data_IF_117291699206
#
_entry.id   IF_117291699206
#
_cell.length_a   1.000
_cell.length_b   1.000
_cell.length_c   1.000
_cell.angle_alpha   90.00
_cell.angle_beta   90.00
_cell.angle_gamma   90.00
#
_symmetry.space_group_name_H-M   'P 1'
#
loop_
_entity.id
_entity.type
_entity.pdbx_description
1 polymer ?
#
# COMPACT_ATOMS: atom_id res chain seq x y z
N UNK A 1 8.96 29.28 0.81
CA UNK A 1 8.36 29.44 -0.29
C UNK A 1 9.22 29.59 -1.85
N UNK A 2 9.79 30.61 -1.83
CA UNK A 2 11.11 31.21 -2.93
C UNK A 2 12.48 29.50 -2.74
N UNK A 3 12.71 28.70 -1.97
CA UNK A 3 13.41 28.06 -2.17
C UNK A 3 12.47 26.67 -2.73
N UNK A 4 11.48 26.33 -2.17
CA UNK A 4 10.53 25.07 -2.37
C UNK A 4 10.19 25.58 -4.52
N UNK A 5 9.98 26.57 -4.53
CA UNK A 5 9.83 27.02 -6.36
C UNK A 5 10.86 26.74 -6.89
N UNK A 6 12.10 26.78 -6.32
CA UNK A 6 13.10 26.82 -7.52
C UNK A 6 13.91 25.40 -7.42
N UNK A 7 13.51 24.32 -6.30
CA UNK A 7 14.03 23.41 -6.52
C UNK A 7 12.81 22.18 -7.28
N UNK A 8 11.73 23.06 -7.35
CA UNK A 8 10.94 21.95 -8.06
C UNK A 8 11.42 22.47 -9.68
N UNK A 9 11.40 23.65 -10.03
CA UNK A 9 11.69 24.05 -11.35
C UNK A 9 12.84 23.33 -11.70
N UNK A 10 14.11 23.59 -10.88
CA UNK A 10 15.23 22.71 -11.35
C UNK A 10 15.10 21.27 -11.32
N UNK A 11 13.98 20.47 -10.59
CA UNK A 11 13.57 19.15 -10.45
C UNK A 11 13.10 19.00 -12.43
N UNK A 12 11.95 19.95 -11.98
CA UNK A 12 11.36 19.98 -13.87
C UNK A 12 12.12 20.16 -14.73
N UNK A 13 13.30 20.90 -14.56
CA UNK A 13 13.83 21.17 -16.16
C UNK A 13 15.21 20.19 -16.08
N UNK A 14 15.37 19.29 -15.25
CA UNK A 14 16.24 17.94 -14.81
C UNK A 14 15.52 16.54 -15.25
N UNK A 15 14.39 16.76 -15.32
CA UNK A 15 13.69 15.63 -15.28
C UNK A 15 14.65 14.90 -13.72
N UNK A 16 14.59 15.67 -12.63
CA UNK A 16 14.56 14.88 -11.34
C UNK A 16 13.30 14.38 -10.66
N UNK A 17 13.58 13.00 -9.78
CA UNK A 17 12.76 12.64 -8.86
C UNK A 17 12.72 13.57 -7.49
N UNK A 18 11.62 14.08 -6.96
CA UNK A 18 11.52 14.76 -5.67
C UNK A 18 10.42 13.92 -4.97
N UNK A 19 10.96 14.31 -3.79
CA UNK A 19 9.95 14.52 -2.63
C UNK A 19 9.46 15.51 -2.23
N UNK A 20 8.20 15.30 -1.68
CA UNK A 20 7.08 16.88 -1.75
C UNK A 20 6.69 16.46 -0.36
N UNK A 21 7.11 17.67 0.52
CA UNK A 21 6.30 17.48 1.97
C UNK A 21 5.28 18.19 2.25
N UNK A 22 4.39 17.76 2.78
CA UNK A 22 3.15 18.49 3.37
C UNK A 22 3.45 18.41 4.66
N UNK A 23 2.60 19.66 4.68
CA UNK A 23 2.15 20.14 6.72
C UNK A 23 1.82 19.37 7.55
N UNK A 24 1.06 18.17 7.09
CA UNK A 24 0.46 17.14 7.69
C UNK A 24 1.45 15.68 7.52
N UNK A 25 2.61 15.77 7.52
CA UNK A 25 3.76 14.51 7.10
C UNK A 25 3.63 13.69 6.15
N UNK A 26 2.51 14.02 5.18
CA UNK A 26 2.00 13.28 3.42
C UNK A 26 3.42 13.56 2.93
N UNK A 27 4.00 12.50 2.04
CA UNK A 27 5.10 13.01 1.32
C UNK A 27 4.66 12.01 0.23
N UNK A 28 4.79 13.36 -0.97
CA UNK A 28 4.52 12.55 -2.40
C UNK A 28 5.75 12.62 -3.42
N UNK A 29 6.06 11.41 -3.47
CA UNK A 29 7.23 10.67 -4.71
C UNK A 29 7.05 10.75 -6.16
N UNK A 30 7.57 11.79 -6.65
CA UNK A 30 7.56 11.49 -8.13
C UNK A 30 8.19 12.54 -8.85
N UNK A 31 7.94 12.70 -10.49
CA UNK A 31 8.13 13.67 -11.43
C UNK A 31 7.11 14.72 -11.43
N UNK A 32 8.06 16.07 -11.60
CA UNK A 32 6.69 17.22 -11.44
C UNK A 32 6.31 17.33 -13.13
N UNK A 33 5.05 16.94 -13.26
CA UNK A 33 4.37 17.06 -14.36
C UNK A 33 4.05 18.84 -14.74
N UNK A 34 3.74 19.68 -14.06
CA UNK A 34 2.77 20.89 -14.18
C UNK A 34 3.36 22.41 -13.11
N UNK A 35 4.28 23.49 -13.06
CA UNK A 35 3.82 23.75 -12.08
C UNK A 35 4.09 25.18 -12.59
N UNK A 36 2.92 25.71 -11.76
CA UNK A 36 2.37 27.25 -12.34
C UNK A 36 2.88 28.08 -10.96
N UNK A 37 3.52 28.78 -11.36
CA UNK A 37 4.11 29.53 -10.38
C UNK A 37 3.51 31.04 -9.82
N UNK A 38 2.69 31.36 -10.72
CA UNK A 38 2.18 32.71 -10.34
C UNK A 38 0.90 32.25 -9.44
N UNK A 39 0.23 30.83 -9.56
CA UNK A 39 -0.91 30.63 -8.88
C UNK A 39 -0.41 29.68 -7.69
N UNK A 40 1.27 29.41 -7.80
CA UNK A 40 1.60 28.20 -6.68
C UNK A 40 0.77 27.01 -6.51
N UNK A 41 0.83 26.45 -7.67
CA UNK A 41 0.03 25.28 -8.27
C UNK A 41 1.11 24.28 -8.23
N UNK A 42 0.85 23.14 -8.37
CA UNK A 42 1.94 22.11 -8.39
C UNK A 42 0.90 21.12 -8.90
N UNK A 43 1.39 19.84 -10.05
CA UNK A 43 0.99 18.82 -10.59
C UNK A 43 2.23 17.75 -10.38
N UNK A 44 2.00 16.43 -9.79
CA UNK A 44 3.16 15.38 -9.68
C UNK A 44 2.48 14.38 -10.37
N UNK A 45 3.56 13.43 -11.02
CA UNK A 45 3.28 12.32 -11.37
C UNK A 45 3.66 11.58 -10.29
N UNK A 46 2.90 10.52 -9.59
CA UNK A 46 3.37 10.05 -8.55
C UNK A 46 4.03 8.47 -8.97
N UNK A 47 4.62 7.65 -7.78
CA UNK A 47 5.44 6.58 -7.78
C UNK A 47 4.53 5.95 -6.28
N UNK A 48 4.56 4.63 -6.09
CA UNK A 48 4.36 4.48 -4.99
C UNK A 48 5.52 4.00 -4.74
N UNK A 49 5.85 3.11 -3.25
CA UNK A 49 6.90 2.61 -2.75
C UNK A 49 7.91 1.55 -2.83
N UNK A 50 6.65 1.07 -4.12
CA UNK A 50 7.41 -0.05 -5.10
C UNK A 50 8.48 0.65 -6.16
N UNK A 51 8.45 1.78 -6.34
CA UNK A 51 8.43 2.60 -7.61
C UNK A 51 7.99 2.32 -8.94
N UNK A 52 6.71 1.81 -8.78
CA UNK A 52 5.91 2.04 -9.70
C UNK A 52 4.66 3.39 -9.71
N UNK A 53 4.50 3.40 -10.54
CA UNK A 53 3.30 4.92 -11.37
C UNK A 53 2.37 4.30 -10.79
N UNK A 54 1.78 5.28 -9.87
CA UNK A 54 0.87 5.59 -9.17
C UNK A 54 -0.25 6.46 -9.32
N UNK A 55 -0.47 7.23 -10.74
CA UNK A 55 -1.26 8.46 -10.56
C UNK A 55 -0.72 9.36 -10.62
N UNK A 56 -1.66 10.29 -9.81
CA UNK A 56 -1.28 12.00 -10.24
C UNK A 56 -1.85 12.66 -9.15
N UNK A 57 -1.00 13.45 -8.57
CA UNK A 57 -1.33 14.88 -7.49
C UNK A 57 -1.41 15.97 -7.46
N UNK A 58 -2.40 16.84 -7.10
CA UNK A 58 -2.51 18.80 -7.61
C UNK A 58 -1.85 18.79 -6.13
N UNK A 59 -1.30 19.98 -5.99
CA UNK A 59 -1.28 20.03 -4.85
C UNK A 59 -1.14 22.30 -4.83
N UNK A 60 -1.74 22.70 -3.53
CA UNK A 60 -1.67 23.90 -3.33
C UNK A 60 -0.36 23.77 -2.77
N UNK A 61 0.73 24.93 -3.53
CA UNK A 61 2.22 25.22 -3.10
C UNK A 61 1.87 25.26 -1.09
N UNK A 62 0.98 26.33 -0.52
CA UNK A 62 0.71 26.67 0.81
C UNK A 62 0.62 25.74 1.55
N UNK A 63 0.47 24.22 1.43
CA UNK A 63 0.44 22.97 2.04
C UNK A 63 1.70 22.41 2.22
N UNK A 64 2.91 22.80 1.34
CA UNK A 64 4.14 21.97 0.90
C UNK A 64 5.03 22.84 1.54
N UNK A 65 5.86 22.62 2.39
CA UNK A 65 6.80 23.04 3.56
C UNK A 65 8.19 22.89 3.16
N UNK A 66 8.20 21.25 2.42
CA UNK A 66 9.98 21.21 1.93
C UNK A 66 9.69 20.49 0.42
N UNK A 67 10.62 20.47 0.35
CA UNK A 67 11.13 19.60 -1.48
C UNK A 67 12.69 19.18 -1.19
N UNK A 68 12.66 18.02 -1.40
CA UNK A 68 13.53 17.54 -1.49
C UNK A 68 13.92 17.48 -3.19
N UNK A 69 15.24 17.44 -3.58
CA UNK A 69 15.46 17.37 -4.82
C UNK A 69 17.28 16.60 -4.77
N UNK A 70 17.84 15.87 -5.88
CA UNK A 70 18.42 15.35 -6.09
C UNK A 70 19.34 14.79 -4.60
N UNK A 71 20.16 13.53 -4.86
CA UNK A 71 21.12 12.59 -4.49
C UNK A 71 21.06 12.41 -2.50
N UNK A 72 19.54 12.86 -2.51
CA UNK A 72 19.28 12.34 -0.88
C UNK A 72 19.28 10.65 -1.01
N UNK A 73 19.26 9.90 0.19
CA UNK A 73 19.40 8.39 0.09
C UNK A 73 18.40 7.76 -0.01
N UNK A 74 16.93 8.43 0.40
CA UNK A 74 15.61 8.26 0.13
C UNK A 74 15.62 8.11 -1.89
N UNK A 75 15.98 9.44 -2.49
CA UNK A 75 15.41 9.59 -3.47
C UNK A 75 16.62 8.40 -4.17
N UNK A 76 18.15 8.35 -3.96
CA UNK A 76 18.46 7.14 -5.11
C UNK A 76 17.84 5.84 -4.76
N UNK A 77 17.51 5.86 -3.67
CA UNK A 77 16.73 4.27 -3.45
C UNK A 77 15.26 4.17 -4.15
N UNK A 78 14.76 5.11 -4.19
CA UNK A 78 13.29 5.29 -4.87
C UNK A 78 13.77 4.94 -6.52
N UNK A 79 14.72 6.04 -7.07
CA UNK A 79 15.56 5.95 -7.62
C UNK A 79 15.75 4.38 -8.80
N UNK A 80 16.46 3.67 -7.73
CA UNK A 80 17.07 2.54 -7.87
C UNK A 80 15.36 1.75 -8.11
N UNK A 81 14.18 1.63 -6.84
CA UNK A 81 13.05 1.08 -7.32
C UNK A 81 12.39 1.11 -8.50
N UNK A 82 12.48 2.35 -9.33
CA UNK A 82 11.77 2.63 -10.38
C UNK A 82 12.84 1.94 -11.29
N UNK A 83 13.81 1.38 -11.78
CA UNK A 83 15.15 0.91 -12.10
C UNK A 83 14.67 -0.76 -11.88
N UNK A 84 14.38 -1.21 -10.75
CA UNK A 84 13.98 -2.87 -10.80
C UNK A 84 12.86 -2.94 -11.24
N UNK A 85 11.64 -1.90 -10.73
CA UNK A 85 10.43 -2.19 -11.45
C UNK A 85 10.46 -1.94 -13.31
N UNK A 86 10.92 -1.53 -13.59
CA UNK A 86 11.25 -1.45 -15.44
C UNK A 86 12.47 -2.78 -15.34
N UNK A 87 13.13 -3.32 -14.69
CA UNK A 87 14.08 -4.15 -15.47
C UNK A 87 13.01 -5.40 -15.07
N UNK A 88 12.73 -5.48 -14.31
CA UNK A 88 12.05 -6.98 -13.73
C UNK A 88 10.73 -7.18 -14.57
N UNK A 89 9.99 -5.91 -15.21
CA UNK A 89 8.91 -5.93 -16.15
C UNK A 89 7.70 -5.83 -15.14
N UNK A 90 8.05 -5.20 -13.80
CA UNK A 90 6.47 -4.78 -13.15
C UNK A 90 5.34 -4.58 -13.88
N UNK A 91 4.08 -5.05 -12.92
CA UNK A 91 2.86 -5.15 -13.83
C UNK A 91 2.17 -3.79 -13.52
N UNK A 92 1.50 -2.73 -14.53
CA UNK A 92 0.47 -1.87 -13.81
C UNK A 92 -0.11 -2.20 -13.72
N UNK A 93 -1.77 -2.04 -13.02
CA UNK A 93 -3.17 -1.79 -12.88
C UNK A 93 -3.60 -1.33 -14.23
N UNK A 94 -3.08 -0.44 -14.58
CA UNK A 94 -3.49 -0.01 -16.01
C UNK A 94 -2.19 1.14 -16.26
N UNK A 95 -2.32 1.19 -17.68
CA UNK A 95 -1.96 2.02 -18.37
C UNK A 95 -1.66 3.75 -17.81
N UNK A 96 -1.19 4.29 -17.09
CA UNK A 96 -1.67 5.18 -16.39
C UNK A 96 -1.31 6.68 -17.19
N UNK A 97 -2.25 6.78 -18.34
CA UNK A 97 -1.98 7.97 -19.66
C UNK A 97 -1.93 9.10 -18.88
N UNK A 98 -1.00 10.26 -18.56
CA UNK A 98 -1.11 11.40 -17.81
C UNK A 98 -2.23 11.99 -18.57
N UNK A 99 -3.12 12.69 -17.97
CA UNK A 99 -4.01 13.64 -17.91
C UNK A 99 -3.65 14.76 -18.54
N UNK A 100 -3.86 15.09 -19.43
CA UNK A 100 -3.29 16.60 -20.46
C UNK A 100 -3.98 17.80 -19.63
N UNK A 101 -3.52 18.64 -18.87
CA UNK A 101 -3.93 19.52 -18.13
C UNK A 101 -3.42 21.06 -19.14
N UNK A 102 -4.66 21.89 -19.03
CA UNK A 102 -4.11 23.27 -19.92
C UNK A 102 -4.18 24.14 -18.46
N UNK A 103 -2.43 24.57 -18.89
CA UNK A 103 -2.11 25.55 -17.59
C UNK A 103 -2.55 26.67 -17.26
N UNK A 104 -3.50 27.12 -18.54
CA UNK A 104 -3.80 28.51 -18.52
C UNK A 104 -5.36 28.07 -18.06
N UNK A 105 -5.81 27.32 -17.85
CA UNK A 105 -7.26 27.53 -17.02
C UNK A 105 -7.13 27.20 -15.56
N UNK A 106 -7.62 27.55 -14.70
CA UNK A 106 -8.05 26.91 -13.44
C UNK A 106 -8.03 25.60 -13.18
N UNK A 107 -6.34 25.07 -12.78
CA UNK A 107 -5.94 23.55 -12.92
C UNK A 107 -6.84 22.47 -11.99
N UNK A 108 -7.80 22.72 -10.73
CA UNK A 108 -8.30 22.16 -9.93
C UNK A 108 -9.42 21.98 -10.78
N UNK A 109 -10.00 22.73 -11.62
CA UNK A 109 -11.02 22.81 -12.35
C UNK A 109 -11.21 22.08 -13.19
N UNK A 110 -9.87 22.08 -13.86
CA UNK A 110 -9.78 21.22 -15.42
C UNK A 110 -9.55 19.38 -15.09
N UNK A 111 -9.05 19.16 -14.15
CA UNK A 111 -8.73 18.07 -12.82
C UNK A 111 -10.01 17.47 -12.88
N UNK A 112 -10.33 18.20 -11.86
CA UNK A 112 -12.12 17.77 -11.90
C UNK A 112 -13.40 17.57 -12.78
N UNK A 113 -12.81 18.66 -13.53
CA UNK A 113 -13.95 18.55 -15.03
C UNK A 113 -13.73 17.28 -15.75
N UNK A 114 -12.50 17.22 -15.76
CA UNK A 114 -11.91 15.59 -16.98
C UNK A 114 -12.31 14.58 -15.72
N UNK A 115 -12.16 14.49 -14.16
CA UNK A 115 -12.55 13.65 -13.30
C UNK A 115 -14.19 13.27 -13.56
N UNK A 116 -14.89 14.36 -13.81
CA UNK A 116 -16.42 14.15 -14.29
C UNK A 116 -16.54 13.75 -15.65
N UNK A 117 -16.20 14.54 -16.27
CA UNK A 117 -16.33 13.54 -18.00
C UNK A 117 -16.21 12.40 -18.03
N UNK A 118 -14.96 11.98 -17.40
CA UNK A 118 -14.56 10.49 -17.77
C UNK A 118 -15.10 9.51 -16.37
N UNK A 119 -15.85 10.09 -15.66
CA UNK A 119 -16.54 8.88 -14.80
C UNK A 119 -15.42 8.65 -13.51
N UNK A 120 -14.48 9.52 -13.18
CA UNK A 120 -13.00 8.96 -12.43
C UNK A 120 -13.38 8.89 -11.21
N UNK A 121 -12.40 8.16 -10.40
CA UNK A 121 -12.89 8.63 -8.87
C UNK A 121 -11.44 9.27 -8.60
N UNK A 122 -11.89 10.53 -7.47
CA UNK A 122 -10.59 11.60 -6.73
C UNK A 122 -10.46 11.29 -5.43
N UNK A 123 -9.52 11.26 -4.78
CA UNK A 123 -9.46 12.17 -3.44
C UNK A 123 -9.08 12.86 -3.47
N UNK A 124 -10.27 14.06 -2.63
CA UNK A 124 -10.16 15.49 -2.46
C UNK A 124 -9.50 15.95 -1.28
N UNK A 125 -8.49 16.64 -0.95
CA UNK A 125 -8.14 17.14 0.61
C UNK A 125 -8.48 18.91 0.72
N UNK A 126 -9.31 18.97 1.66
CA UNK A 126 -9.76 20.40 1.99
C UNK A 126 -9.06 20.52 3.33
N UNK A 127 -8.74 21.68 3.29
CA UNK A 127 -7.58 22.75 4.44
C UNK A 127 -9.15 23.04 5.54
N UNK A 128 -9.59 22.63 6.94
CA UNK A 128 -10.22 23.06 7.91
C UNK A 128 -9.79 24.32 8.98
N UNK A 129 -10.84 25.19 8.69
CA UNK A 129 -9.85 26.63 9.50
C UNK A 129 -9.44 26.29 10.85
N UNK A 130 -9.38 25.01 11.56
CA UNK A 130 -9.06 25.27 12.86
C UNK A 130 -8.65 23.35 13.33
N UNK A 131 -8.71 23.10 12.10
CA UNK A 131 -8.75 21.41 11.81
C UNK A 131 -7.88 20.63 11.25
N UNK A 132 -7.75 19.27 11.22
CA UNK A 132 -6.39 17.92 10.81
C UNK A 132 -7.44 18.55 9.35
N UNK A 133 -6.79 18.08 8.25
CA UNK A 133 -7.41 18.48 6.68
C UNK A 133 -8.10 17.31 6.49
N UNK A 134 -9.08 17.40 5.71
CA UNK A 134 -10.38 16.05 5.93
C UNK A 134 -10.42 16.22 4.07
N UNK A 135 -10.10 14.46 4.09
CA UNK A 135 -10.42 14.44 2.67
C UNK A 135 -11.62 13.59 1.93
N UNK A 136 -11.74 13.61 0.98
CA UNK A 136 -13.21 13.07 0.51
C UNK A 136 -12.65 11.81 -0.47
N UNK A 137 -12.87 10.88 -0.59
CA UNK A 137 -12.84 9.99 -1.59
C UNK A 137 -14.18 9.84 -2.72
N UNK A 138 -13.84 10.08 -3.97
CA UNK A 138 -15.50 9.84 -4.74
C UNK A 138 -15.88 10.11 -5.79
N UNK A 139 -16.49 9.93 -6.76
CA UNK A 139 -16.98 10.74 -8.16
C UNK A 139 -17.32 12.19 -8.03
N UNK A 140 -16.73 12.43 -8.78
CA UNK A 140 -17.37 14.30 -9.17
C UNK A 140 -18.49 13.57 -9.67
N UNK A 141 -19.85 14.38 -8.84
CA UNK A 141 -21.14 14.30 -10.08
C UNK A 141 -21.32 15.73 -10.60
N UNK A 142 -21.16 16.63 -10.25
CA UNK A 142 -21.28 17.84 -10.87
C UNK A 142 -20.36 19.22 -10.27
N UNK A 143 -19.79 19.36 -11.48
CA UNK A 143 -19.31 21.18 -11.14
C UNK A 143 -20.05 21.87 -11.03
N UNK A 144 -20.60 22.45 -10.23
CA UNK A 144 -21.78 23.45 -9.85
C UNK A 144 -21.46 24.55 -10.39
N UNK A 145 -20.29 25.42 -10.28
CA UNK A 145 -19.91 26.82 -10.90
C UNK A 145 -18.93 26.41 -10.91
N UNK A 146 -18.12 27.88 -11.41
CA UNK A 146 -16.63 27.87 -11.15
C UNK A 146 -15.64 27.57 -10.28
N UNK A 147 -16.17 27.99 -8.93
CA UNK A 147 -15.94 28.22 -7.66
C UNK A 147 -16.30 26.51 -6.53
N UNK A 148 -16.92 25.86 -7.10
CA UNK A 148 -17.52 24.57 -6.33
C UNK A 148 -18.14 23.00 -7.12
N UNK A 149 -18.10 22.26 -6.42
CA UNK A 149 -18.05 20.81 -7.15
C UNK A 149 -18.98 20.11 -6.17
N UNK A 150 -19.56 19.14 -6.41
CA UNK A 150 -20.22 18.51 -6.04
C UNK A 150 -19.69 17.05 -5.63
N UNK A 151 -19.26 16.39 -5.21
CA UNK A 151 -18.86 14.67 -5.12
C UNK A 151 -19.58 13.79 -4.29
N UNK A 152 -19.75 12.93 -4.94
CA UNK A 152 -20.78 11.42 -4.30
C UNK A 152 -19.39 10.56 -3.62
N UNK A 153 -19.80 10.83 -2.36
CA UNK A 153 -18.80 10.55 -1.55
C UNK A 153 -18.49 8.88 -1.31
N UNK A 154 -17.33 7.53 -1.62
CA UNK A 154 -17.61 6.57 -0.89
C UNK A 154 -17.03 6.06 0.02
N UNK A 155 -17.42 5.62 0.91
CA UNK A 155 -16.51 4.58 1.49
C UNK A 155 -16.62 3.37 1.72
N UNK A 156 -15.56 2.70 1.57
CA UNK A 156 -15.24 1.32 0.90
C UNK A 156 -15.10 0.39 1.63
N UNK A 157 -15.56 0.58 2.99
CA UNK A 157 -15.65 -0.44 4.20
C UNK A 157 -17.48 -0.60 4.06
N UNK A 158 -18.14 0.43 4.13
CA UNK A 158 -19.19 0.30 4.06
C UNK A 158 -19.99 0.81 2.80
N UNK A 159 -20.66 0.61 1.95
CA UNK A 159 -21.28 0.60 0.89
C UNK A 159 -22.68 1.34 0.83
N UNK A 160 -23.75 1.35 1.95
CA UNK A 160 -24.77 2.09 2.71
C UNK A 160 -24.41 3.08 2.74
N UNK A 161 -23.13 4.04 2.91
CA UNK A 161 -22.73 5.66 3.35
C UNK A 161 -22.13 6.31 1.98
N UNK A 162 -23.09 7.05 1.51
CA UNK A 162 -23.18 7.83 0.29
C UNK A 162 -23.54 9.09 0.71
N UNK A 163 -22.57 10.29 0.09
CA UNK A 163 -23.08 11.71 0.89
C UNK A 163 -22.92 12.52 -0.14
N UNK A 164 -23.85 13.17 -0.83
CA UNK A 164 -23.17 14.49 -1.55
C UNK A 164 -22.64 15.49 -0.98
N UNK A 165 -21.78 15.79 -0.63
CA UNK A 165 -20.50 17.16 -0.43
C UNK A 165 -20.33 18.26 -1.83
N UNK A 166 -20.77 19.22 -1.34
CA UNK A 166 -20.21 20.29 -2.32
C UNK A 166 -19.05 20.50 -1.18
N UNK A 167 -18.17 20.94 -2.70
CA UNK A 167 -16.80 21.68 -1.77
C UNK A 167 -16.36 23.19 -2.53
N UNK A 168 -15.64 23.84 -1.66
CA UNK A 168 -15.61 24.95 -2.38
C UNK A 168 -13.95 24.82 -2.95
N UNK A 169 -13.90 24.75 -4.41
CA UNK A 169 -12.70 24.93 -5.73
C UNK A 169 -11.66 25.52 -4.92
N UNK A 170 -11.40 26.54 -3.89
CA UNK A 170 -10.77 27.73 -3.21
C UNK A 170 -9.96 27.06 -2.10
N UNK A 171 -11.00 25.88 -1.47
CA UNK A 171 -10.14 25.23 -0.22
C UNK A 171 -9.78 23.64 -0.39
N UNK A 172 -9.31 23.29 -1.60
CA UNK A 172 -8.95 22.14 -2.34
C UNK A 172 -7.98 22.71 -2.42
N UNK A 173 -7.10 21.88 -1.05
CA UNK A 173 -5.46 21.71 -1.29
C UNK A 173 -4.55 20.81 -1.85
N UNK A 174 -5.43 19.46 -2.01
CA UNK A 174 -4.16 18.44 -3.11
C UNK A 174 -5.87 17.91 -3.65
N UNK A 175 -5.70 17.03 -4.55
CA UNK A 175 -6.53 16.26 -5.50
C UNK A 175 -5.46 15.08 -5.60
N UNK A 176 -5.62 13.59 -5.97
CA UNK A 176 -5.42 12.85 -5.97
C UNK A 176 -6.47 12.00 -7.19
N UNK A 177 -5.72 11.56 -8.87
CA UNK A 177 -6.47 10.88 -9.20
C UNK A 177 -5.42 10.13 -10.53
N UNK A 178 -6.12 9.13 -10.96
CA UNK A 178 -5.37 8.12 -11.36
C UNK A 178 -4.51 6.99 -10.59
N UNK A 179 -4.68 7.04 -9.40
CA UNK A 179 -3.71 6.08 -9.03
C UNK A 179 -4.82 5.00 -8.89
N UNK A 180 -3.59 3.94 -8.16
CA UNK A 180 -3.95 2.52 -8.67
C UNK A 180 -5.45 2.22 -7.81
N UNK A 181 -5.25 2.42 -6.34
CA UNK A 181 -6.59 2.39 -5.86
C UNK A 181 -7.63 3.05 -6.82
N UNK A 182 -7.65 4.05 -6.75
CA UNK A 182 -8.88 4.94 -7.37
C UNK A 182 -9.44 4.47 -8.87
N UNK A 183 -8.27 3.94 -9.54
CA UNK A 183 -8.58 3.21 -10.68
C UNK A 183 -9.52 1.69 -10.62
N UNK A 184 -9.31 0.96 -9.35
CA UNK A 184 -9.63 -0.17 -9.08
C UNK A 184 -11.26 0.68 -8.52
N UNK A 185 -11.63 1.38 -7.87
CA UNK A 185 -12.47 2.00 -7.30
C UNK A 185 -13.37 2.26 -8.53
N UNK A 186 -12.72 3.02 -9.45
CA UNK A 186 -13.31 3.88 -10.69
C UNK A 186 -14.17 2.53 -11.44
N UNK A 187 -13.43 1.62 -11.75
CA UNK A 187 -13.95 0.65 -12.59
C UNK A 187 -15.12 -0.40 -11.95
N UNK A 188 -14.85 -0.34 -10.39
CA UNK A 188 -15.91 -0.97 -9.86
C UNK A 188 -17.07 -0.28 -8.97
N UNK A 189 -17.44 1.10 -9.49
CA UNK A 189 -18.23 1.90 -9.24
C UNK A 189 -19.49 1.23 -8.88
N UNK A 190 -19.72 0.29 -9.93
CA UNK A 190 -21.25 -0.27 -9.80
C UNK A 190 -21.68 -0.99 -8.39
N UNK A 191 -20.31 -1.57 -8.11
CA UNK A 191 -20.27 -2.62 -6.52
C UNK A 191 -20.41 -1.37 -6.00
N UNK A 192 -19.53 -0.36 -5.51
CA UNK A 192 -19.58 0.71 -4.39
C UNK A 192 -20.98 1.56 -4.36
N UNK A 193 -21.49 1.87 -5.40
CA UNK A 193 -23.01 2.16 -5.32
C UNK A 193 -23.85 1.31 -5.45
N UNK A 194 -23.96 0.07 -5.19
CA UNK A 194 -24.50 -1.24 -5.07
C UNK A 194 -25.32 -1.44 -3.48
N UNK A 195 -25.54 -2.80 -3.40
CA UNK A 195 -26.06 -3.03 -2.53
C UNK A 195 -25.02 -3.43 -1.15
N UNK A 196 -25.41 -3.03 -0.29
CA UNK A 196 -24.09 -3.22 1.20
C UNK A 196 -24.70 -4.31 1.72
N UNK A 197 -23.94 -4.89 2.12
CA UNK A 197 -23.80 -6.36 2.87
C UNK A 197 -23.57 -6.01 4.27
N UNK A 198 -24.16 -6.57 5.91
CA UNK A 198 -23.58 -6.24 7.10
C UNK A 198 -22.39 -7.38 7.18
N UNK A 199 -21.30 -6.42 8.20
CA UNK A 199 -20.18 -7.16 8.54
C UNK A 199 -20.24 -8.31 9.10
N UNK A 200 -19.82 -9.51 9.04
CA UNK A 200 -19.91 -10.61 9.79
C UNK A 200 -18.48 -10.98 10.71
N UNK A 201 -18.52 -10.65 11.93
CA UNK A 201 -17.36 -10.91 12.83
C UNK A 201 -17.45 -11.91 13.61
N UNK A 202 -15.93 -12.44 13.84
CA UNK A 202 -16.11 -13.83 14.62
C UNK A 202 -14.30 -13.18 15.75
N UNK A 203 -14.71 -13.83 16.41
CA UNK A 203 -13.80 -13.29 17.75
C UNK A 203 -12.57 -14.41 17.67
N UNK A 204 -11.35 -13.92 17.50
CA UNK A 204 -10.08 -14.82 17.39
C UNK A 204 -10.28 -15.95 17.79
N UNK A 205 -10.58 -15.66 19.58
CA UNK A 205 -10.73 -17.01 20.74
C UNK A 205 -11.85 -17.91 20.38
N UNK A 206 -12.52 -17.95 19.46
CA UNK A 206 -13.95 -18.29 19.05
C UNK A 206 -13.66 -19.78 18.83
N UNK A 207 -14.38 -20.80 19.33
CA UNK A 207 -13.97 -22.30 19.41
C UNK A 207 -14.25 -23.38 18.05
N UNK A 208 -14.68 -22.41 17.09
CA UNK A 208 -14.90 -22.65 15.63
C UNK A 208 -14.04 -22.09 14.45
N UNK A 209 -13.34 -21.27 14.91
CA UNK A 209 -12.23 -21.05 13.85
C UNK A 209 -11.39 -21.92 12.99
N UNK A 210 -10.89 -22.96 13.88
CA UNK A 210 -10.26 -24.25 12.44
C UNK A 210 -11.21 -24.44 11.80
N UNK A 211 -12.35 -24.30 12.14
CA UNK A 211 -14.11 -25.04 10.90
C UNK A 211 -13.81 -23.18 9.94
N UNK A 212 -13.65 -22.34 10.24
CA UNK A 212 -13.63 -20.76 9.15
C UNK A 212 -12.89 -21.05 8.60
N UNK A 213 -11.29 -22.06 8.83
CA UNK A 213 -10.04 -21.63 8.10
C UNK A 213 -10.38 -23.02 7.34
N UNK A 214 -10.85 -23.80 7.78
CA UNK A 214 -10.97 -25.18 6.70
C UNK A 214 -11.98 -24.94 5.74
N UNK A 215 -13.51 -23.84 5.99
CA UNK A 215 -14.50 -23.69 4.98
C UNK A 215 -13.70 -22.51 4.43
N UNK A 216 -12.96 -21.39 4.45
CA UNK A 216 -12.56 -20.77 3.69
C UNK A 216 -11.47 -21.50 2.86
N UNK A 217 -10.45 -22.29 2.88
CA UNK A 217 -9.85 -23.13 2.18
C UNK A 217 -10.71 -23.84 0.98
N UNK A 218 -11.91 -24.03 1.40
CA UNK A 218 -12.37 -25.29 0.75
C UNK A 218 -13.30 -24.86 -0.45
N UNK A 219 -13.74 -23.03 -0.30
CA UNK A 219 -14.31 -22.79 -0.75
C UNK A 219 -13.87 -21.22 -1.47
N UNK A 220 -12.27 -21.16 -1.59
CA UNK A 220 -11.95 -20.22 -1.45
C UNK A 220 -12.43 -18.70 -1.05
N UNK A 221 -12.51 -18.36 0.24
CA UNK A 221 -13.01 -17.52 0.69
C UNK A 221 -12.54 -16.27 0.98
N UNK A 222 -11.99 -15.32 0.75
CA UNK A 222 -11.66 -14.02 1.06
C UNK A 222 -11.59 -13.89 2.60
N UNK A 223 -11.08 -13.43 3.36
CA UNK A 223 -11.25 -13.75 4.89
C UNK A 223 -10.00 -12.17 5.39
N UNK A 224 -10.48 -11.36 6.10
CA UNK A 224 -9.83 -10.10 6.88
C UNK A 224 -9.52 -10.53 8.18
N UNK A 225 -8.18 -10.35 8.76
CA UNK A 225 -7.26 -10.93 10.15
C UNK A 225 -7.29 -9.90 10.54
N UNK A 226 -7.66 -9.23 11.85
CA UNK A 226 -7.47 -8.13 12.68
C UNK A 226 -5.70 -9.26 13.81
N UNK A 227 -4.87 -8.44 13.78
CA UNK A 227 -3.85 -9.56 14.77
C UNK A 227 -4.23 -8.50 16.15
N UNK A 228 -3.55 -9.37 17.03
CA UNK A 228 -3.22 -9.28 18.20
C UNK A 228 -1.71 -8.24 18.98
N UNK A 229 -0.82 -8.87 17.53
CA UNK A 229 0.55 -7.83 17.92
C UNK A 229 0.55 -6.81 17.34
N UNK A 230 -0.67 -5.99 17.20
CA UNK A 230 -0.46 -4.47 16.82
C UNK A 230 -2.11 -4.02 16.51
N UNK A 231 -2.31 -3.17 17.26
CA UNK A 231 -4.24 -2.73 16.92
C UNK A 231 -3.57 -1.80 15.91
N UNK A 232 -4.33 -2.22 14.83
CA UNK A 232 -4.32 -1.08 13.61
C UNK A 232 -4.02 -2.20 12.51
N UNK A 233 -3.13 -3.15 12.62
CA UNK A 233 -3.18 -3.81 11.34
C UNK A 233 -3.67 -4.87 11.44
N UNK A 234 -4.03 -5.18 10.04
CA UNK A 234 -4.95 -6.07 9.36
C UNK A 234 -4.78 -6.71 8.47
N UNK A 235 -4.72 -8.27 7.89
CA UNK A 235 -4.61 -8.76 6.51
C UNK A 235 -5.82 -9.33 5.93
N UNK A 236 -5.73 -8.97 4.67
CA UNK A 236 -6.96 -9.84 3.96
C UNK A 236 -6.42 -10.77 3.02
N UNK A 237 -6.93 -11.75 3.00
CA UNK A 237 -6.26 -12.79 2.06
C UNK A 237 -6.81 -14.39 1.85
N UNK A 238 -6.51 -15.16 1.57
CA UNK A 238 -6.99 -16.67 1.19
C UNK A 238 -5.79 -17.82 1.99
N UNK A 239 -6.95 -18.38 2.56
CA UNK A 239 -6.43 -19.52 3.72
C UNK A 239 -5.64 -20.64 2.79
N UNK A 240 -4.28 -20.91 2.84
CA UNK A 240 -3.54 -21.65 1.93
C UNK A 240 -3.51 -23.17 2.86
N UNK A 241 -3.08 -23.12 3.71
CA UNK A 241 -3.25 -24.06 4.65
C UNK A 241 -3.18 -23.72 6.21
N UNK A 242 -3.67 -24.64 7.27
CA UNK A 242 -3.67 -24.91 8.65
C UNK A 242 -3.42 -25.78 9.31
N UNK A 243 -3.56 -25.30 10.52
CA UNK A 243 -3.57 -26.70 11.85
C UNK A 243 -3.60 -25.91 13.25
N UNK A 244 -3.53 -27.20 14.06
CA UNK A 244 -4.07 -26.53 15.81
C UNK A 244 -3.50 -25.24 16.13
N UNK A 245 -2.22 -25.10 15.61
CA UNK A 245 -1.38 -23.78 15.98
C UNK A 245 -1.36 -22.96 15.19
N UNK A 246 -1.25 -22.57 13.89
CA UNK A 246 -0.86 -22.13 12.91
C UNK A 246 -1.98 -21.91 11.73
N UNK A 247 -2.26 -20.96 11.33
CA UNK A 247 -2.92 -20.80 10.00
C UNK A 247 -2.07 -19.68 9.13
N UNK A 248 -1.74 -20.70 7.58
CA UNK A 248 -0.73 -19.70 6.66
C UNK A 248 -2.01 -19.48 5.68
N UNK A 249 -1.75 -17.67 4.96
CA UNK A 249 -2.62 -17.76 4.13
C UNK A 249 -1.66 -16.89 3.14
N UNK A 250 -2.09 -16.34 1.99
CA UNK A 250 -1.82 -15.50 0.71
C UNK A 250 -2.37 -14.35 1.21
N UNK A 251 -1.23 -13.61 1.24
CA UNK A 251 -2.05 -11.50 0.89
C UNK A 251 -2.48 -11.41 -0.15
N UNK A 252 -3.32 -10.40 0.07
CA UNK A 252 -3.91 -9.79 -1.01
C UNK A 252 -3.90 -8.23 -0.89
N UNK A 253 -3.18 -7.34 -1.53
CA UNK A 253 -3.20 -6.00 -1.10
C UNK A 253 -4.21 -5.33 -1.83
N UNK A 254 -4.09 -3.87 -0.88
CA UNK A 254 -5.59 -2.89 -1.36
C UNK A 254 -6.22 -2.72 -2.51
N UNK A 255 -5.13 -2.99 -3.72
CA UNK A 255 -5.64 -2.58 -5.01
C UNK A 255 -5.81 -4.14 -5.63
N UNK A 256 -6.06 -5.34 -4.78
CA UNK A 256 -5.79 -6.48 -5.00
C UNK A 256 -5.17 -7.45 -5.64
N UNK A 257 -3.48 -7.19 -5.76
CA UNK A 257 -2.40 -7.83 -6.43
C UNK A 257 -2.37 -8.69 -4.86
N UNK A 258 -1.26 -9.90 -5.95
CA UNK A 258 -0.54 -10.43 -4.36
C UNK A 258 0.23 -9.88 -3.93
N UNK A 259 0.54 -10.07 -2.23
CA UNK A 259 0.60 -9.46 -1.13
C UNK A 259 1.97 -9.97 -0.64
N UNK A 260 2.28 -11.53 -0.61
CA UNK A 260 3.34 -12.18 -0.07
C UNK A 260 2.26 -13.37 0.47
N UNK A 261 3.08 -13.80 1.71
CA UNK A 261 2.26 -14.74 2.61
C UNK A 261 2.41 -14.58 4.02
N UNK A 262 1.75 -14.81 4.78
CA UNK A 262 1.82 -14.92 6.05
C UNK A 262 1.67 -16.17 7.08
N UNK A 263 2.64 -16.84 7.92
CA UNK A 263 2.50 -17.49 8.77
C UNK A 263 2.29 -16.77 10.20
N UNK A 264 0.85 -17.46 10.41
CA UNK A 264 0.44 -16.90 11.65
C UNK A 264 -0.19 -17.93 12.89
N UNK A 265 0.68 -17.17 14.36
CA UNK A 265 0.16 -18.67 15.40
C UNK A 265 -1.62 -17.84 15.59
N UNK A 266 -2.45 -19.27 15.59
CA UNK A 266 -3.87 -18.88 16.19
C UNK A 266 -4.48 -18.09 16.70
N UNK A 267 -3.47 -18.06 18.05
CA UNK A 267 -3.72 -17.29 19.12
C UNK A 267 -3.12 -15.78 18.96
N UNK A 268 -2.87 -15.64 17.62
CA UNK A 268 -2.54 -14.03 17.03
C UNK A 268 -3.92 -13.76 16.40
N UNK A 269 -4.67 -14.31 16.00
CA UNK A 269 -6.04 -13.56 15.46
C UNK A 269 -6.90 -13.17 16.70
N UNK A 270 -6.92 -11.71 16.74
CA UNK A 270 -7.76 -11.03 17.62
C UNK A 270 -9.49 -10.55 16.90
N UNK A 271 -9.59 -10.56 15.61
CA UNK A 271 -10.60 -10.84 14.87
C UNK A 271 -10.16 -11.38 13.52
N UNK A 272 -11.13 -11.79 13.36
CA UNK A 272 -11.44 -12.38 11.45
C UNK A 272 -12.80 -12.05 11.05
N UNK A 273 -12.90 -11.09 9.86
CA UNK A 273 -13.92 -10.93 9.26
C UNK A 273 -14.05 -11.89 8.06
N UNK A 274 -15.33 -11.99 7.84
CA UNK A 274 -15.65 -13.76 6.86
C UNK A 274 -16.64 -12.98 5.49
N UNK A 275 -17.21 -12.15 6.22
CA UNK A 275 -18.35 -11.20 4.78
C UNK A 275 -18.26 -9.83 5.31
N UNK A 276 -18.13 -8.76 4.14
CA UNK A 276 -17.82 -7.62 4.52
C UNK A 276 -18.02 -6.72 3.33
N UNK A 277 -18.73 -5.47 3.22
CA UNK A 277 -18.45 -5.01 1.88
C UNK A 277 -16.50 -4.29 1.42
N UNK A 278 -16.49 -4.59 2.14
CA UNK A 278 -14.40 -4.05 1.76
C UNK A 278 -13.89 -5.57 1.21
N UNK A 279 -14.26 -6.38 2.19
CA UNK A 279 -13.86 -8.33 1.06
C UNK A 279 -14.77 -7.86 0.28
N UNK A 280 -15.93 -7.91 -0.30
CA UNK A 280 -16.40 -8.15 -1.67
C UNK A 280 -15.65 -7.11 -2.49
N UNK A 281 -15.28 -6.22 -2.23
CA UNK A 281 -14.57 -4.58 -2.97
C UNK A 281 -13.27 -5.58 -3.39
N UNK A 282 -12.42 -5.95 -1.85
CA UNK A 282 -10.87 -6.51 -2.48
C UNK A 282 -11.15 -7.64 -3.32
N UNK A 283 -12.35 -8.84 -3.03
CA UNK A 283 -12.59 -9.98 -4.27
C UNK A 283 -12.44 -9.53 -5.35
N UNK A 284 -13.02 -8.50 -5.11
CA UNK A 284 -13.45 -8.18 -7.32
C UNK A 284 -12.37 -7.27 -7.77
N UNK A 285 -12.01 -6.66 -6.81
CA UNK A 285 -9.78 -6.10 -7.50
C UNK A 285 -9.04 -7.18 -7.85
N UNK A 286 -9.41 -8.45 -6.69
CA UNK A 286 -7.91 -9.38 -6.77
C UNK A 286 -8.80 -10.31 -8.32
N UNK A 287 -10.30 -10.66 -8.68
CA UNK A 287 -10.08 -11.22 -10.02
C UNK A 287 -10.73 -10.26 -11.05
N UNK A 288 -10.43 -8.55 -10.98
CA UNK A 288 -10.00 -7.83 -12.62
C UNK A 288 -8.26 -7.92 -12.43
N UNK A 289 -7.56 -7.79 -11.65
CA UNK A 289 -6.27 -8.34 -11.91
C UNK A 289 -5.54 -9.72 -12.11
N UNK A 290 -5.96 -10.63 -11.63
CA UNK A 290 -6.41 -12.07 -12.25
C UNK A 290 -6.78 -11.92 -13.91
N UNK A 291 -7.44 -11.58 -14.40
CA UNK A 291 -8.35 -11.36 -16.02
C UNK A 291 -7.32 -10.48 -16.38
N UNK A 292 -6.70 -9.41 -15.86
CA UNK A 292 -5.66 -8.32 -16.40
C UNK A 292 -4.34 -8.87 -16.60
N UNK A 293 -3.94 -10.12 -16.01
CA UNK A 293 -2.37 -10.73 -15.71
C UNK A 293 -1.42 -9.56 -14.88
N UNK A 294 -2.20 -8.73 -14.06
CA UNK A 294 -1.83 -7.77 -13.49
C UNK A 294 -1.59 -8.10 -12.03
N UNK A 295 -2.17 -9.72 -11.23
CA UNK A 295 -2.54 -10.25 -10.03
C UNK A 295 -0.59 -10.57 -9.52
N UNK A 296 0.53 -11.06 -10.02
CA UNK A 296 1.37 -11.11 -9.60
C UNK A 296 2.62 -10.62 -10.22
N UNK A 297 3.45 -10.09 -9.17
CA UNK A 297 4.65 -9.42 -10.23
C UNK A 297 5.57 -10.68 -10.21
N UNK A 298 6.15 -10.15 -11.11
CA UNK A 298 6.99 -11.17 -11.73
C UNK A 298 8.45 -11.55 -10.95
N UNK A 299 8.47 -10.90 -9.84
CA UNK A 299 9.66 -11.97 -8.71
C UNK A 299 9.03 -12.60 -7.51
N UNK A 300 8.02 -12.59 -7.67
CA UNK A 300 6.93 -13.09 -6.63
C UNK A 300 6.63 -14.30 -7.10
N UNK A 301 6.02 -15.49 -6.08
CA UNK A 301 5.41 -16.56 -6.41
C UNK A 301 4.01 -17.09 -5.32
N UNK A 302 3.21 -16.35 -6.49
CA UNK A 302 1.84 -16.90 -5.12
C UNK A 302 1.50 -18.86 -5.38
N UNK A 303 2.23 -19.42 -6.20
CA UNK A 303 1.88 -21.23 -6.18
C UNK A 303 2.43 -21.77 -5.02
N UNK A 304 2.92 -21.14 -3.87
CA UNK A 304 3.62 -22.16 -2.79
C UNK A 304 2.91 -23.20 -2.12
N UNK A 305 3.38 -24.70 -2.26
CA UNK A 305 2.71 -25.66 -1.50
C UNK A 305 3.47 -25.52 -0.07
N UNK A 306 2.33 -25.75 1.19
CA UNK A 306 3.07 -25.79 2.46
C UNK A 306 2.66 -27.02 3.09
N UNK A 307 3.66 -27.62 3.48
CA UNK A 307 2.82 -28.92 4.85
C UNK A 307 2.78 -28.44 5.99
N UNK A 308 1.89 -28.46 7.11
CA UNK A 308 1.54 -27.72 8.00
C UNK A 308 1.60 -29.03 8.96
N UNK A 309 3.30 -29.55 9.27
CA UNK A 309 3.62 -30.43 10.02
C UNK A 309 3.60 -29.71 11.31
N UNK A 310 3.93 -29.89 12.48
CA UNK A 310 4.33 -29.43 14.01
C UNK A 310 5.68 -28.48 13.51
N UNK A 311 6.49 -28.78 12.79
CA UNK A 311 7.50 -28.03 12.45
C UNK A 311 7.34 -26.90 11.32
N UNK A 312 6.84 -26.37 10.94
CA UNK A 312 6.10 -25.19 9.82
C UNK A 312 7.07 -24.08 10.29
N UNK A 313 7.85 -24.07 11.26
CA UNK A 313 7.75 -22.19 11.70
C UNK A 313 9.14 -22.78 11.24
N UNK A 314 9.83 -24.48 12.15
CA UNK A 314 11.03 -24.30 11.88
C UNK A 314 11.72 -24.65 10.04
N UNK A 315 10.19 -25.30 9.52
CA UNK A 315 10.72 -25.50 8.04
C UNK A 315 10.89 -24.24 7.27
N UNK A 316 10.26 -23.06 7.34
CA UNK A 316 10.15 -22.15 7.22
C UNK A 316 11.47 -20.88 7.16
N UNK A 317 12.21 -20.70 8.65
CA UNK A 317 13.00 -20.39 8.76
C UNK A 317 14.46 -21.02 8.33
N UNK A 318 14.30 -22.11 8.27
CA UNK A 318 15.19 -23.11 7.59
C UNK A 318 15.58 -22.61 6.00
N UNK A 319 14.33 -22.66 5.46
CA UNK A 319 14.31 -22.39 4.42
C UNK A 319 15.01 -20.50 3.85
N UNK A 320 14.78 -20.00 4.87
CA UNK A 320 14.56 -18.65 4.55
C UNK A 320 16.38 -18.29 5.04
N UNK A 321 16.86 -18.68 6.00
CA UNK A 321 18.59 -19.09 5.90
C UNK A 321 19.23 -19.37 4.97
N UNK A 322 18.80 -20.56 4.48
CA UNK A 322 19.42 -21.65 3.26
C UNK A 322 19.44 -20.59 1.88
N UNK A 323 18.17 -20.10 2.02
CA UNK A 323 17.85 -19.25 0.58
C UNK A 323 18.38 -17.92 0.59
N UNK A 324 19.16 -17.49 1.87
CA UNK A 324 19.40 -16.13 2.01
C UNK A 324 18.52 -14.44 2.03
N UNK A 325 16.87 -14.95 2.66
CA UNK A 325 16.23 -13.95 2.56
C UNK A 325 15.47 -13.21 3.51
N UNK A 326 15.30 -12.28 3.21
CA UNK A 326 14.56 -11.47 4.22
C UNK A 326 12.75 -11.80 4.50
N UNK A 327 12.92 -12.03 6.13
CA UNK A 327 11.57 -11.92 6.71
C UNK A 327 11.20 -10.92 7.40
N UNK A 328 9.52 -11.00 7.53
CA UNK A 328 9.36 -9.93 8.95
C UNK A 328 8.85 -10.70 9.82
N UNK A 329 9.67 -10.86 11.14
CA UNK A 329 8.85 -11.41 12.34
C UNK A 329 8.15 -10.28 13.14
N UNK A 330 7.36 -10.77 13.34
CA UNK A 330 5.82 -9.64 14.64
C UNK A 330 5.97 -11.02 15.85
N UNK A 331 5.86 -10.28 17.28
CA UNK A 331 5.45 -10.93 18.34
C UNK A 331 4.15 -10.05 18.29
N UNK A 332 3.88 -10.75 19.84
CA UNK A 332 2.32 -10.26 20.88
C UNK A 332 2.40 -8.87 20.92
N UNK A 333 3.72 -8.25 21.92
CA UNK A 333 4.27 -7.35 22.26
C UNK A 333 5.00 -6.28 21.56
N UNK A 334 5.73 -6.68 20.52
CA UNK A 334 6.37 -5.80 19.90
C UNK A 334 5.91 -5.87 17.64
N UNK A 335 6.18 -4.42 17.42
CA UNK A 335 6.54 -4.31 16.50
C UNK A 335 6.78 -5.37 15.55
N UNK A 336 6.56 -5.44 14.00
CA UNK A 336 7.14 -6.14 12.96
C UNK A 336 8.28 -5.87 12.72
N UNK A 337 9.61 -6.93 13.06
CA UNK A 337 10.91 -5.92 11.90
C UNK A 337 11.63 -7.05 11.10
N UNK A 338 11.54 -6.57 9.92
CA UNK A 338 12.05 -7.35 8.77
C UNK A 338 13.58 -7.78 9.05
N UNK A 339 14.25 -8.41 8.95
CA UNK A 339 15.71 -9.12 8.63
C UNK A 339 15.74 -10.19 8.39
N UNK A 340 17.26 -10.56 8.34
CA UNK A 340 17.46 -12.17 7.89
C UNK A 340 17.68 -12.94 8.95
N UNK A 341 16.51 -14.20 9.24
CA UNK A 341 17.50 -14.93 9.65
C UNK A 341 19.01 -16.07 9.43
N UNK A 342 19.56 -15.66 10.35
CA UNK A 342 20.65 -16.21 10.10
C UNK A 342 21.40 -17.39 10.04
N UNK A 343 20.67 -17.95 11.50
CA UNK A 343 21.30 -19.48 11.64
C UNK A 343 20.21 -19.79 12.81
N UNK A 344 20.38 -21.21 13.21
CA UNK A 344 19.15 -21.07 14.52
C UNK A 344 20.09 -22.36 15.52
N UNK A 345 19.77 -22.38 16.75
CA UNK A 345 19.50 -23.58 18.24
C UNK A 345 18.82 -24.37 18.19
N UNK A 346 18.46 -25.60 17.66
CA UNK A 346 17.07 -26.41 17.49
C UNK A 346 17.04 -26.66 19.17
N UNK A 347 18.02 -26.59 20.33
CA UNK A 347 17.78 -27.31 21.29
C UNK A 347 17.39 -26.03 22.26
N UNK A 348 17.28 -24.55 21.63
CA UNK A 348 16.90 -23.51 22.68
C UNK A 348 15.67 -23.33 22.10
N UNK A 349 15.49 -23.77 20.74
CA UNK A 349 14.41 -23.18 20.35
C UNK A 349 14.48 -21.70 19.80
N UNK A 350 15.48 -21.10 19.18
CA UNK A 350 15.84 -19.73 19.15
C UNK A 350 16.39 -19.74 17.92
N UNK A 351 16.14 -18.46 16.75
CA UNK A 351 16.40 -17.80 15.48
C UNK A 351 17.47 -16.96 16.31
N UNK A 352 18.95 -16.74 15.47
CA UNK A 352 19.45 -15.55 15.47
C UNK A 352 19.13 -14.68 14.39
N UNK A 353 18.83 -13.77 14.53
CA UNK A 353 17.98 -12.71 13.11
C UNK A 353 18.54 -11.76 13.37
N UNK A 354 18.96 -11.08 11.61
CA UNK A 354 19.66 -9.52 12.01
C UNK A 354 18.40 -8.90 11.39
N UNK A 355 18.26 -7.89 12.33
CA UNK A 355 17.36 -6.95 11.72
C UNK A 355 17.89 -6.21 10.38
N UNK A 356 17.36 -5.09 9.92
CA UNK A 356 17.11 -4.16 8.71
C UNK A 356 16.60 -3.05 9.53
N UNK A 357 17.80 -2.11 9.18
CA UNK A 357 17.64 -0.42 10.01
C UNK A 357 16.39 0.03 9.58
N UNK A 358 16.04 0.99 9.95
CA UNK A 358 14.80 1.70 9.40
C UNK A 358 14.79 2.06 8.52
N UNK A 359 16.36 2.40 7.96
CA UNK A 359 16.13 3.43 6.46
C UNK A 359 16.42 2.79 5.52
N UNK A 360 16.36 1.16 5.57
CA UNK A 360 16.53 -0.03 5.34
C UNK A 360 17.94 0.11 4.20
N UNK A 361 18.58 0.44 4.67
CA UNK A 361 20.26 0.87 4.19
C UNK A 361 21.73 0.11 4.93
N UNK A 362 20.88 -0.74 5.90
CA UNK A 362 21.76 -1.54 6.78
C UNK A 362 21.24 -2.61 7.55
N UNK A 363 22.58 -3.18 8.01
CA UNK A 363 21.90 -4.41 8.95
C UNK A 363 22.33 -3.79 10.04
N UNK A 364 21.26 -4.03 11.53
CA UNK A 364 21.84 -4.23 12.97
C UNK A 364 22.39 -5.26 13.40
N UNK A 365 22.56 -5.18 14.76
CA UNK A 365 23.14 -6.08 15.50
C UNK A 365 22.29 -7.36 15.38
N UNK A 366 22.96 -8.61 15.47
CA UNK A 366 21.99 -9.69 15.56
C UNK A 366 21.25 -10.33 16.97
N UNK A 367 20.32 -10.21 16.89
CA UNK A 367 19.68 -10.81 18.14
C UNK A 367 19.27 -12.13 18.34
N UNK A 368 19.38 -12.72 19.21
CA UNK A 368 18.42 -14.10 19.28
C UNK A 368 16.97 -14.28 19.49
N UNK A 369 16.05 -14.72 18.89
CA UNK A 369 14.48 -14.76 19.35
C UNK A 369 13.94 -15.73 19.18
N UNK A 370 13.49 -16.05 20.21
CA UNK A 370 12.98 -17.46 21.03
C UNK A 370 11.73 -17.80 19.38
N UNK A 371 11.70 -19.05 19.43
CA UNK A 371 9.99 -19.25 18.25
C UNK A 371 8.85 -18.90 19.27
N UNK A 372 8.81 -19.02 20.40
CA UNK A 372 7.69 -19.19 21.24
C UNK A 372 7.17 -17.47 20.98
N UNK A 373 8.33 -16.50 20.74
CA UNK A 373 7.68 -15.13 20.60
C UNK A 373 7.56 -14.65 19.02
N UNK A 374 7.59 -15.91 18.15
CA UNK A 374 7.62 -15.24 16.94
C UNK A 374 5.81 -15.52 16.54
N UNK A 375 4.75 -14.32 16.97
CA UNK A 375 3.83 -14.47 16.66
C UNK A 375 3.03 -14.82 15.18
N UNK A 376 4.11 -14.34 14.26
CA UNK A 376 3.93 -13.96 13.12
C UNK A 376 5.00 -13.87 11.98
N UNK A 377 5.14 -14.69 11.17
CA UNK A 377 6.33 -14.49 10.09
C UNK A 377 5.85 -14.27 8.43
N UNK A 378 5.87 -12.91 8.26
CA UNK A 378 5.51 -12.62 6.83
C UNK A 378 6.99 -12.66 5.96
N UNK A 379 6.59 -13.09 4.47
CA UNK A 379 7.53 -13.56 3.38
C UNK A 379 7.05 -13.36 2.16
N UNK A 380 7.83 -13.59 1.41
CA UNK A 380 7.95 -13.81 -0.21
C UNK A 380 7.16 -12.79 -0.29
N UNK A 381 6.69 -11.67 -0.13
CA UNK A 381 6.51 -9.74 -0.86
C UNK A 381 7.47 -8.84 -0.92
N UNK A 382 6.49 -8.18 -2.06
CA UNK A 382 7.17 -7.22 -2.99
C UNK A 382 8.78 -6.42 -2.26
N UNK A 383 8.50 -5.81 -0.80
CA UNK A 383 8.94 -4.88 -0.15
C UNK A 383 10.72 -5.69 0.20
N UNK A 384 10.36 -7.19 0.60
CA UNK A 384 11.40 -8.05 1.15
C UNK A 384 12.66 -7.89 0.04
N UNK A 385 11.99 -8.17 -1.41
CA UNK A 385 12.74 -8.04 -2.01
C UNK A 385 13.66 -7.01 -2.51
N UNK A 386 13.03 -6.23 -2.39
CA UNK A 386 13.54 -4.21 -2.78
C UNK A 386 14.51 -4.07 -1.89
N UNK A 387 13.94 -4.50 -0.77
CA UNK A 387 15.09 -4.14 0.52
C UNK A 387 16.24 -4.96 0.69
N UNK A 388 16.10 -5.93 -0.09
CA UNK A 388 17.63 -6.92 -0.24
C UNK A 388 18.18 -6.19 -1.19
N UNK A 389 17.48 -5.96 -2.41
CA UNK A 389 18.35 -5.60 -3.29
C UNK A 389 18.92 -4.58 -3.20
N UNK A 390 18.35 -3.42 -2.35
CA UNK A 390 19.15 -2.60 -1.85
C UNK A 390 19.82 -2.22 -1.07
N UNK A 391 20.22 -3.45 0.15
CA UNK A 391 21.20 -3.78 0.91
C UNK A 391 22.35 -3.74 -0.12
N UNK A 392 22.26 -4.78 -1.05
CA UNK A 392 23.03 -4.92 -2.20
C UNK A 392 23.94 -4.00 -2.82
N UNK A 393 22.75 -2.88 -3.40
CA UNK A 393 23.43 -1.83 -3.53
C UNK A 393 24.43 -1.09 -2.78
N UNK A 394 23.75 -0.32 -1.59
CA UNK A 394 24.67 0.43 -0.85
C UNK A 394 25.96 -0.34 -0.12
N UNK A 395 26.52 -1.78 0.05
CA UNK A 395 27.11 -2.33 0.06
C UNK A 395 28.07 -2.07 -1.42
N UNK A 396 27.94 -1.89 -2.34
CA UNK A 396 28.68 -1.58 -3.69
C UNK A 396 29.13 -0.56 -3.47
N UNK A 397 28.52 0.78 -3.29
CA UNK A 397 29.47 1.63 -3.21
C UNK A 397 30.04 2.15 -1.79
N UNK A 398 30.21 1.62 -1.52
CA UNK A 398 30.78 1.66 0.30
C UNK A 398 32.52 0.85 -0.47
N UNK A 399 32.83 0.74 -1.44
CA UNK A 399 34.09 -0.13 -1.78
C UNK A 399 34.28 0.83 -2.91
#
# INVERSE_FOLDING_TARGET
MGIVINNLKAAYNRGAVVNVYRVDDIIFTGYVYLLDENSEELVLRTYDEWGMPDGMVYLDLMVVYDVEVDNSQDLQLMKRRMDIAKHYHFKEIAETNLMPINKLANIRLEILGRSYVEGQMVMVTVEQPHGVPQSYKGLVNQVVSSEAVELITVDKTDFSSHHKTTIQIAEITTIEFLGKELTMLTKNRQLLFGDSVDQVEVAGDDPHILDLFADSKATHRLFEIESAANNGYYYIGYVVNYNYEYVIFNLVTMSGQFGGYVLMRNTMVARLFIDSDYLRLIKRFNQENRQADTFLEPVLNDEREFDMGADVLDALLEQAINLHQLVRIASRNAEGQLGYPVDMTPITKQVHFQPVDLDYTELDAKQAVAFNDIGELAFGYLEAFLVDDGLNFAKNQNH
#
